data_IF_799200672852
#
_entry.id   IF_799200672852
#
_cell.length_a   1.000
_cell.length_b   1.000
_cell.length_c   1.000
_cell.angle_alpha   90.00
_cell.angle_beta   90.00
_cell.angle_gamma   90.00
#
_symmetry.space_group_name_H-M   'P 1'
#
loop_
_entity.id
_entity.type
_entity.pdbx_description
1 polymer ?
#
# COMPACT_ATOMS: atom_id res chain seq x y z
N UNK A 1 5.54 13.03 8.60
CA UNK A 1 4.95 11.78 8.35
C UNK A 1 4.17 11.65 9.08
N UNK A 2 3.45 10.23 8.67
CA UNK A 2 2.00 9.95 8.95
C UNK A 2 1.77 8.44 8.83
N UNK A 3 0.75 8.35 9.50
CA UNK A 3 0.17 6.58 9.44
C UNK A 3 -1.61 6.70 8.76
N UNK A 4 -1.24 5.50 7.49
CA UNK A 4 -2.44 4.82 6.97
C UNK A 4 -3.14 3.48 7.66
N UNK A 5 -4.08 3.14 7.89
CA UNK A 5 -4.49 2.25 8.25
C UNK A 5 -5.54 1.89 6.89
N UNK A 6 -6.03 0.39 7.11
CA UNK A 6 -7.21 0.13 6.04
C UNK A 6 -8.46 0.80 6.94
N UNK A 7 -9.61 0.97 6.21
CA UNK A 7 -11.03 0.73 7.09
C UNK A 7 -11.27 -0.32 7.67
N UNK A 8 -11.84 0.05 9.06
CA UNK A 8 -12.02 -0.76 10.07
C UNK A 8 -10.94 -0.92 11.12
N UNK A 9 -9.49 -0.59 10.71
CA UNK A 9 -8.20 -1.06 11.35
C UNK A 9 -8.87 -0.08 13.23
N UNK A 10 -8.33 -1.57 14.39
CA UNK A 10 -8.00 -2.71 14.18
C UNK A 10 -8.78 -3.94 13.62
N UNK A 11 -10.10 -3.69 13.74
CA UNK A 11 -10.85 -5.00 13.09
C UNK A 11 -10.80 -5.10 11.42
N UNK A 12 -11.19 -6.27 11.03
CA UNK A 12 -11.21 -6.88 9.70
C UNK A 12 -11.82 -5.07 8.95
N UNK A 13 -11.21 -5.42 7.39
CA UNK A 13 -11.68 -4.56 6.67
C UNK A 13 -13.18 -4.78 6.22
N UNK A 14 -14.13 -3.81 5.86
CA UNK A 14 -15.37 -4.48 5.18
C UNK A 14 -15.21 -4.99 3.81
N UNK A 15 -15.88 -5.95 3.37
CA UNK A 15 -16.20 -6.59 2.14
C UNK A 15 -17.63 -5.72 1.61
N UNK A 16 -17.35 -5.64 -0.31
CA UNK A 16 -16.13 -4.97 -0.50
C UNK A 16 -15.57 -3.76 -0.04
N UNK A 17 -14.45 -3.48 -0.06
CA UNK A 17 -13.38 -2.56 -0.12
C UNK A 17 -12.74 -1.88 -1.35
N UNK A 18 -12.58 -0.56 -1.47
CA UNK A 18 -11.47 -0.80 -2.53
C UNK A 18 -11.39 1.14 -2.30
N UNK A 19 -9.93 1.12 -1.63
CA UNK A 19 -9.63 2.43 -1.40
C UNK A 19 -8.18 3.24 -2.25
N UNK A 20 -8.12 4.09 -2.13
CA UNK A 20 -6.88 4.62 -3.09
C UNK A 20 -6.30 6.11 -2.90
N UNK A 21 -4.92 5.97 -1.89
CA UNK A 21 -3.92 6.37 -1.23
C UNK A 21 -3.19 7.28 -2.50
N UNK A 22 -3.22 8.31 -2.44
CA UNK A 22 -1.93 9.32 -3.17
C UNK A 22 -1.37 9.93 -2.38
N UNK A 23 0.23 9.44 -2.11
CA UNK A 23 0.58 10.43 -1.18
C UNK A 23 1.72 11.76 -2.00
N UNK A 24 1.62 12.56 -1.21
CA UNK A 24 2.24 13.92 -2.21
C UNK A 24 3.34 13.86 -0.91
N UNK A 25 4.90 14.31 -0.76
CA UNK A 25 5.70 14.65 0.24
C UNK A 25 6.12 15.97 -1.10
N UNK A 26 6.93 16.87 0.06
CA UNK A 26 7.61 18.11 -0.83
C UNK A 26 8.73 17.62 -1.78
N UNK A 27 8.82 18.56 -3.16
CA UNK A 27 10.29 18.01 -4.00
C UNK A 27 10.95 17.36 -3.22
N UNK A 28 11.98 16.71 -3.83
CA UNK A 28 13.24 16.72 -3.24
C UNK A 28 13.57 15.26 -2.43
N UNK A 29 12.52 14.87 -1.71
CA UNK A 29 11.94 13.45 -1.00
C UNK A 29 11.29 12.78 -1.33
N UNK A 30 12.08 11.53 -0.70
CA UNK A 30 10.91 10.17 -0.80
C UNK A 30 10.32 9.59 -0.21
N UNK A 31 9.32 9.14 -0.35
CA UNK A 31 8.89 8.12 0.86
C UNK A 31 9.37 7.11 1.17
N UNK A 32 9.25 6.18 2.57
CA UNK A 32 10.00 5.46 2.97
C UNK A 32 8.56 5.04 3.75
N UNK A 33 7.45 3.46 2.97
CA UNK A 33 6.52 2.87 3.59
C UNK A 33 6.90 1.55 4.80
N UNK A 34 6.34 1.70 5.58
CA UNK A 34 7.26 0.70 7.11
C UNK A 34 5.41 0.38 7.53
N UNK A 35 5.23 -1.18 7.43
CA UNK A 35 4.69 -1.78 7.85
C UNK A 35 4.52 -2.29 9.01
N UNK A 36 3.36 -1.71 9.96
CA UNK A 36 3.38 -2.27 11.48
C UNK A 36 2.77 -3.32 12.13
N UNK A 37 1.60 -3.21 11.08
CA UNK A 37 0.80 -4.70 11.11
C UNK A 37 0.18 -4.68 9.63
N UNK A 38 -0.18 -5.70 8.97
CA UNK A 38 -0.15 -6.58 7.81
C UNK A 38 -1.22 -7.96 7.90
N UNK A 39 -2.48 -7.97 7.56
CA UNK A 39 -3.05 -8.90 7.22
C UNK A 39 -4.15 -8.74 6.59
N UNK A 40 -4.55 -9.44 5.51
CA UNK A 40 -5.12 -9.44 4.09
C UNK A 40 -5.39 -10.61 3.62
N UNK A 41 -6.79 -11.28 2.98
CA UNK A 41 -6.75 -12.22 2.50
C UNK A 41 -5.67 -13.54 1.74
N UNK A 42 -4.82 -14.34 2.50
CA UNK A 42 -3.80 -15.21 1.65
C UNK A 42 -4.48 -16.11 0.40
N UNK A 43 -4.37 -16.16 -0.91
CA UNK A 43 -4.37 -16.81 -1.88
C UNK A 43 -3.08 -16.72 -2.50
N UNK A 44 -2.80 -17.83 -3.61
CA UNK A 44 -2.00 -17.73 -4.66
C UNK A 44 -2.22 -16.94 -5.63
N UNK A 45 -1.18 -15.98 -5.45
CA UNK A 45 -1.04 -14.70 -6.83
C UNK A 45 -1.75 -13.51 -6.19
N UNK A 46 -1.92 -13.33 -4.83
CA UNK A 46 -2.59 -12.59 -4.35
C UNK A 46 -3.90 -11.89 -5.24
N UNK A 47 -5.02 -12.62 -5.60
CA UNK A 47 -5.86 -12.63 -7.08
C UNK A 47 -7.16 -11.95 -6.43
N UNK A 48 -7.92 -12.27 -5.04
CA UNK A 48 -8.65 -11.98 -4.53
C UNK A 48 -8.47 -10.18 -3.49
N UNK A 49 -8.08 -10.15 -2.28
CA UNK A 49 -7.57 -8.73 -1.37
C UNK A 49 -6.11 -8.79 -1.74
N UNK A 50 -6.11 -7.94 -2.03
CA UNK A 50 -4.49 -7.31 -2.32
C UNK A 50 -4.21 -5.36 -1.97
N UNK A 51 -2.79 -5.27 -1.32
CA UNK A 51 -2.27 -4.34 -1.31
C UNK A 51 -1.48 -3.95 -2.36
N UNK A 52 -2.04 -3.16 -3.58
CA UNK A 52 -0.70 -3.12 -4.81
C UNK A 52 -0.10 -1.57 -3.91
N UNK A 53 0.95 -1.11 -4.43
CA UNK A 53 2.10 -0.13 -4.43
C UNK A 53 2.73 0.58 -5.55
N UNK A 54 2.45 2.04 -5.94
CA UNK A 54 3.18 2.07 -7.14
C UNK A 54 4.24 3.17 -6.98
N UNK A 55 5.61 3.90 -7.41
CA UNK A 55 6.83 4.59 -7.18
C UNK A 55 5.85 5.76 -7.86
N UNK A 56 4.97 6.54 -7.82
CA UNK A 56 4.83 7.65 -8.61
C UNK A 56 2.88 8.13 -7.78
N UNK A 57 2.51 9.03 -8.23
CA UNK A 57 0.99 9.83 -8.07
C UNK A 57 0.08 9.08 -9.13
N UNK A 58 -0.26 7.82 -9.43
CA UNK A 58 -1.64 7.45 -10.35
C UNK A 58 -0.58 5.35 -10.05
N UNK A 59 -2.07 5.11 -10.84
CA UNK A 59 -1.94 3.18 -11.14
C UNK A 59 -1.06 3.02 -11.78
N UNK A 60 -1.03 4.18 -13.19
CA UNK A 60 -0.45 3.61 -14.18
C UNK A 60 1.10 3.61 -14.20
N UNK A 61 1.86 4.35 -12.48
CA UNK A 61 3.12 4.02 -12.13
C UNK A 61 3.53 3.12 -12.13
N UNK A 62 5.14 3.22 -11.89
CA UNK A 62 5.61 1.90 -11.87
C UNK A 62 5.29 0.98 -10.60
N UNK A 63 5.05 0.07 -10.59
CA UNK A 63 4.85 -1.26 -9.42
C UNK A 63 6.02 -1.32 -8.83
N UNK A 64 5.89 -1.29 -7.55
CA UNK A 64 6.59 -1.70 -5.83
C UNK A 64 6.27 -3.46 -5.67
N UNK A 65 5.36 -3.94 -6.13
CA UNK A 65 4.41 -4.99 -5.78
C UNK A 65 3.48 -4.96 -5.30
N UNK A 66 2.81 -5.76 -5.44
CA UNK A 66 1.09 -6.63 -4.72
C UNK A 66 1.43 -7.65 -3.39
N UNK A 67 0.51 -7.40 -2.73
CA UNK A 67 1.14 -7.96 -1.30
C UNK A 67 0.06 -8.34 -0.62
N UNK A 68 -0.29 -9.81 0.17
CA UNK A 68 -2.02 -10.09 0.25
C UNK A 68 -0.75 -11.05 1.50
N UNK A 69 -1.60 -12.00 2.13
CA UNK A 69 -1.50 -12.80 3.68
C UNK A 69 -1.22 -11.54 4.80
N UNK A 70 -0.12 -12.38 5.33
CA UNK A 70 -0.02 -12.12 6.85
C UNK A 70 1.47 -11.14 7.11
N UNK A 71 2.19 -11.65 5.91
CA UNK A 71 3.68 -11.43 5.72
C UNK A 71 3.69 -9.77 5.27
N UNK A 72 4.05 -9.38 5.99
CA UNK A 72 4.38 -7.87 5.16
C UNK A 72 5.80 -7.66 4.34
N UNK A 73 5.74 -6.86 3.01
CA UNK A 73 6.74 -6.61 2.14
C UNK A 73 8.40 -5.81 3.29
N UNK A 74 8.91 -6.26 2.96
CA UNK A 74 10.46 -5.65 3.34
C UNK A 74 10.05 -3.92 3.23
N UNK A 75 10.89 -3.06 3.91
CA UNK A 75 10.76 -1.29 3.93
C UNK A 75 11.03 -0.96 2.19
N UNK A 76 9.81 -0.49 2.10
CA UNK A 76 9.68 0.12 0.20
C UNK A 76 9.98 1.54 0.38
N UNK A 77 11.02 1.90 -0.57
CA UNK A 77 11.50 3.12 -0.50
C UNK A 77 11.17 4.43 -2.07
N UNK A 78 9.82 4.72 -2.43
CA UNK A 78 9.85 5.09 -3.70
C UNK A 78 11.39 6.25 -4.26
N UNK A 79 11.42 6.06 -5.99
CA UNK A 79 11.92 7.11 -6.48
C UNK A 79 12.27 8.25 -6.23
N UNK A 80 10.69 9.00 -5.97
CA UNK A 80 10.29 10.54 -6.11
C UNK A 80 9.65 10.74 -4.93
N UNK A 81 8.98 11.72 -4.81
CA UNK A 81 7.94 12.18 -3.88
C UNK A 81 6.59 11.88 -3.94
N UNK A 82 6.79 11.02 -4.54
CA UNK A 82 5.16 10.40 -4.88
C UNK A 82 5.03 8.61 -4.51
N UNK A 83 3.58 8.09 -3.80
CA UNK A 83 3.31 6.87 -4.31
C UNK A 83 1.94 6.95 -4.37
N UNK A 84 1.33 6.03 -4.59
CA UNK A 84 -0.08 5.43 -4.95
C UNK A 84 -0.15 4.00 -4.40
N UNK A 85 -1.39 3.68 -3.51
CA UNK A 85 -1.32 2.88 -2.72
C UNK A 85 -3.33 2.30 -3.26
N UNK A 86 -3.02 1.33 -3.45
CA UNK A 86 -4.60 0.65 -3.91
C UNK A 86 -4.36 -0.64 -2.73
N UNK A 87 -6.07 -0.33 -2.08
CA UNK A 87 -6.42 -1.27 -1.39
C UNK A 87 -7.64 -1.84 -1.78
#
# INVERSE_FOLDING_TARGET
SGTIKSPGFPNNYPSPSTCRWKILVPAGKRIRLVFNSFNVENQADCTYDYLQIHDGGADSARSMGRFCGDEHPEQLITSGNMAFLYF
#
